data_IF_423926379014
#
_entry.id   IF_423926379014
#
_cell.length_a   1.000
_cell.length_b   1.000
_cell.length_c   1.000
_cell.angle_alpha   90.00
_cell.angle_beta   90.00
_cell.angle_gamma   90.00
#
_symmetry.space_group_name_H-M   'P 1'
#
loop_
_entity.id
_entity.type
_entity.pdbx_description
1 polymer ?
#
# COMPACT_ATOMS: atom_id res chain seq x y z
N UNK A 1 -11.39 8.41 9.37
CA UNK A 1 -10.19 8.11 9.21
C UNK A 1 -9.75 7.17 10.27
N UNK A 2 -9.31 5.82 10.03
CA UNK A 2 -7.88 5.17 10.85
C UNK A 2 -6.31 5.34 10.63
N UNK A 3 -6.44 5.68 12.09
CA UNK A 3 -4.15 6.16 12.08
C UNK A 3 -3.93 4.86 12.75
N UNK A 4 -2.81 4.25 11.99
CA UNK A 4 -1.83 3.24 13.02
C UNK A 4 -0.44 3.84 12.87
N UNK A 5 0.13 3.60 13.65
CA UNK A 5 1.28 3.41 13.96
C UNK A 5 2.14 2.09 13.88
N UNK A 6 3.08 1.89 13.59
CA UNK A 6 3.29 0.07 13.45
C UNK A 6 5.36 0.66 13.34
N UNK A 7 5.85 0.23 14.66
CA UNK A 7 7.09 -0.03 14.78
C UNK A 7 7.36 -1.37 14.24
N UNK A 8 8.50 -1.03 13.41
CA UNK A 8 9.55 -2.47 12.98
C UNK A 8 10.75 -2.10 13.51
N UNK A 9 11.13 -3.10 14.44
CA UNK A 9 12.58 -3.13 14.99
C UNK A 9 13.25 -2.12 15.17
N UNK A 10 13.68 -0.88 14.37
CA UNK A 10 14.55 0.29 14.81
C UNK A 10 13.28 1.50 13.55
N UNK A 11 12.44 1.16 12.60
CA UNK A 11 11.74 2.16 12.07
C UNK A 11 10.66 2.31 12.02
N UNK A 12 9.85 3.43 11.95
CA UNK A 12 8.72 4.01 12.32
C UNK A 12 8.03 3.84 11.14
N UNK A 13 6.58 3.14 11.17
CA UNK A 13 5.60 3.39 9.97
C UNK A 13 4.60 4.05 10.23
N UNK A 14 4.06 5.27 9.40
CA UNK A 14 3.10 5.72 9.85
C UNK A 14 1.66 5.46 8.70
N UNK A 15 0.91 4.24 9.11
CA UNK A 15 -0.27 3.90 8.37
C UNK A 15 -1.58 4.98 8.58
N UNK A 16 -1.73 5.45 7.11
CA UNK A 16 -2.77 5.90 6.97
C UNK A 16 -3.92 5.56 6.72
N UNK A 17 -4.89 5.17 6.71
CA UNK A 17 -6.04 4.56 5.67
C UNK A 17 -7.05 6.03 5.91
N UNK A 18 -7.41 6.19 4.32
CA UNK A 18 -7.86 7.10 3.84
C UNK A 18 -9.63 6.98 3.33
N UNK A 19 -10.63 7.30 3.41
CA UNK A 19 -11.51 7.18 2.99
C UNK A 19 -11.70 7.87 1.69
N UNK A 20 -12.47 6.49 0.64
CA UNK A 20 -12.25 6.69 -0.83
C UNK A 20 -12.20 8.28 -1.27
N UNK A 21 -12.23 9.02 -1.00
CA UNK A 21 -11.89 10.36 -1.17
C UNK A 21 -10.50 11.06 -1.40
N UNK A 22 -10.07 9.85 -1.92
CA UNK A 22 -8.10 10.72 -1.77
C UNK A 22 -7.84 11.92 -1.85
N UNK A 23 -7.41 12.55 -1.01
CA UNK A 23 -6.37 13.63 -1.02
C UNK A 23 -6.40 14.26 -2.54
N UNK A 24 -7.43 15.09 -3.55
CA UNK A 24 -7.09 15.57 -4.48
C UNK A 24 -7.22 17.38 -3.54
N UNK A 25 -6.28 17.87 -3.86
CA UNK A 25 -6.31 19.00 -2.95
C UNK A 25 -6.70 19.90 -4.19
N UNK A 26 -8.33 19.87 -4.69
CA UNK A 26 -8.92 21.06 -5.00
C UNK A 26 -9.39 22.20 -3.97
N UNK A 27 -9.84 23.31 -4.43
CA UNK A 27 -10.51 24.54 -3.69
C UNK A 27 -11.47 24.03 -3.39
N UNK A 28 -12.31 22.79 -3.63
CA UNK A 28 -13.46 22.46 -2.86
C UNK A 28 -13.38 21.73 -2.04
N UNK A 29 -12.14 21.13 -1.61
CA UNK A 29 -11.97 20.06 -0.51
C UNK A 29 -11.65 20.72 0.81
N UNK A 30 -13.39 20.36 1.29
CA UNK A 30 -13.17 20.78 3.02
C UNK A 30 -12.96 19.95 3.83
N UNK A 31 -11.59 21.06 4.12
CA UNK A 31 -10.83 20.09 5.33
C UNK A 31 -9.77 18.71 4.78
N UNK A 32 -8.98 18.73 4.01
CA UNK A 32 -7.97 18.00 3.62
C UNK A 32 -7.11 17.75 4.78
N UNK A 33 -6.72 16.37 4.49
CA UNK A 33 -5.91 15.93 5.63
C UNK A 33 -4.75 16.14 5.37
N UNK A 34 -3.49 16.61 6.13
CA UNK A 34 -2.28 17.12 5.90
C UNK A 34 -1.30 16.30 6.83
N UNK A 35 -0.38 15.99 6.86
CA UNK A 35 0.44 14.88 7.72
C UNK A 35 1.36 15.77 8.05
N UNK A 36 1.76 16.19 9.32
CA UNK A 36 3.20 16.92 9.38
C UNK A 36 4.08 16.73 10.36
N UNK A 37 4.02 15.82 10.42
CA UNK A 37 4.97 14.83 11.74
C UNK A 37 6.10 13.96 10.69
N UNK A 38 6.91 14.13 9.43
CA UNK A 38 7.42 13.52 8.83
C UNK A 38 8.77 12.91 9.62
N UNK A 39 9.50 13.85 10.20
CA UNK A 39 10.80 13.70 11.33
C UNK A 39 11.03 12.80 12.06
N UNK A 40 9.20 12.03 12.78
CA UNK A 40 9.26 11.43 13.07
C UNK A 40 9.01 9.59 12.41
N UNK A 41 9.16 9.95 11.02
CA UNK A 41 8.42 8.34 10.58
C UNK A 41 9.38 8.24 9.57
N UNK A 42 10.05 6.42 8.84
CA UNK A 42 10.73 6.36 8.15
C UNK A 42 10.37 5.80 7.13
N UNK A 43 8.67 5.34 7.07
CA UNK A 43 7.97 5.17 6.21
C UNK A 43 6.49 5.72 6.15
N UNK A 44 5.74 5.88 5.02
CA UNK A 44 4.21 6.50 5.02
C UNK A 44 3.97 5.57 4.28
N UNK A 45 2.87 5.17 4.86
CA UNK A 45 2.26 4.05 4.05
C UNK A 45 0.87 4.47 3.95
N UNK A 46 0.34 5.20 2.53
CA UNK A 46 -0.60 5.11 2.44
C UNK A 46 -1.91 4.03 2.11
N UNK A 47 -2.66 3.72 2.91
CA UNK A 47 -3.51 2.21 3.03
C UNK A 47 -4.80 3.11 2.92
N UNK A 48 -5.35 1.78 2.14
CA UNK A 48 -7.06 1.61 1.68
C UNK A 48 -7.48 0.41 1.76
N UNK A 49 -8.56 -0.13 1.20
CA UNK A 49 -9.92 -1.22 1.12
C UNK A 49 -9.41 -1.67 0.00
N UNK A 50 -9.04 -1.08 -1.11
CA UNK A 50 -8.37 -1.24 -2.68
C UNK A 50 -7.38 -2.05 -2.60
N UNK A 51 -7.93 -3.62 -3.79
CA UNK A 51 -6.62 -4.46 -3.60
C UNK A 51 -5.37 -4.14 -4.20
N UNK A 52 -5.46 -2.96 -5.06
CA UNK A 52 -4.03 -2.56 -5.63
C UNK A 52 -4.33 -1.06 -5.09
N UNK A 53 -3.72 -0.01 -4.28
CA UNK A 53 -3.78 1.18 -3.98
C UNK A 53 -2.63 1.90 -4.18
N UNK A 54 -2.58 3.05 -5.13
CA UNK A 54 -1.55 3.67 -5.53
C UNK A 54 -1.33 5.09 -4.50
N UNK A 55 -0.31 5.07 -3.75
CA UNK A 55 -0.84 6.53 -3.04
C UNK A 55 -0.52 7.90 -4.09
N UNK A 56 -1.42 9.19 -3.60
CA UNK A 56 -1.12 10.16 -4.34
C UNK A 56 0.16 11.36 -4.39
N UNK A 57 0.33 11.66 -5.71
CA UNK A 57 1.69 12.53 -5.59
C UNK A 57 2.13 13.30 -4.94
N UNK A 58 1.03 14.08 -4.33
CA UNK A 58 1.31 14.64 -3.49
C UNK A 58 1.97 14.37 -2.48
N UNK A 59 1.31 13.27 -1.36
CA UNK A 59 1.98 12.86 -0.59
C UNK A 59 3.68 11.93 -0.74
N UNK A 60 3.54 11.39 -1.98
CA UNK A 60 4.48 10.99 -2.48
C UNK A 60 5.95 12.16 -2.62
N UNK A 61 5.43 12.89 -3.01
CA UNK A 61 6.81 14.09 -3.40
C UNK A 61 7.08 14.84 -2.06
N UNK A 62 6.27 14.83 -0.72
CA UNK A 62 6.24 15.92 0.71
C UNK A 62 6.91 14.65 1.03
N UNK A 63 6.78 13.30 1.14
CA UNK A 63 8.07 11.82 2.06
C UNK A 63 9.17 11.67 1.40
N UNK A 64 9.06 12.06 0.10
CA UNK A 64 10.15 12.35 -0.98
C UNK A 64 11.27 13.13 -0.16
N UNK A 65 10.81 14.06 -0.52
CA UNK A 65 11.45 15.56 0.13
C UNK A 65 11.90 15.62 1.70
N UNK A 66 11.03 14.86 2.42
CA UNK A 66 11.42 14.35 3.27
C UNK A 66 12.35 13.35 4.34
N UNK A 67 12.83 12.78 3.39
CA UNK A 67 13.49 11.23 3.32
C UNK A 67 12.74 10.15 3.73
N UNK A 68 11.27 9.90 3.67
CA UNK A 68 11.14 9.23 3.73
C UNK A 68 10.20 8.23 2.41
N UNK A 69 10.46 6.79 2.70
CA UNK A 69 10.15 6.09 1.90
C UNK A 69 8.35 5.96 1.77
N UNK A 70 7.70 5.51 0.62
CA UNK A 70 6.23 5.61 0.15
C UNK A 70 6.01 4.59 0.09
N UNK A 71 4.79 3.37 0.28
CA UNK A 71 4.51 2.94 0.37
C UNK A 71 2.65 2.89 -0.14
N UNK A 72 2.23 2.20 -0.92
CA UNK A 72 1.50 1.64 -1.26
C UNK A 72 0.32 0.42 -0.90
N UNK A 73 -0.69 0.27 -1.23
CA UNK A 73 -1.67 -1.07 -0.46
C UNK A 73 -1.83 -2.03 -1.58
N UNK A 74 -1.15 -3.64 -1.17
CA UNK A 74 -1.79 -4.74 -1.88
C UNK A 74 -2.93 -5.66 -1.12
N UNK A 75 -3.74 -5.45 -0.85
CA UNK A 75 -4.68 -5.97 0.13
C UNK A 75 -5.69 -6.57 -0.55
N UNK A 76 -5.68 -8.25 0.41
CA UNK A 76 -6.98 -9.25 -0.02
C UNK A 76 -7.88 -9.52 1.54
N UNK A 77 -9.09 -9.33 0.89
CA UNK A 77 -9.93 -9.75 2.13
C UNK A 77 -11.22 -10.11 1.75
N UNK A 78 -11.42 -10.94 3.19
CA UNK A 78 -12.54 -11.55 3.15
C UNK A 78 -13.07 -12.61 1.48
N UNK A 79 -13.59 -12.98 1.60
CA UNK A 79 -14.02 -13.99 0.48
C UNK A 79 -13.86 -13.40 -1.29
N UNK A 80 -13.57 -12.40 -1.37
CA UNK A 80 -13.30 -11.83 -2.60
C UNK A 80 -11.97 -11.79 -2.67
N UNK A 81 -10.87 -11.46 -1.37
CA UNK A 81 -9.65 -11.78 -1.51
C UNK A 81 -9.04 -13.15 -2.13
N UNK A 82 -9.58 -14.52 -1.23
CA UNK A 82 -9.02 -15.59 -1.50
C UNK A 82 -9.29 -15.47 -2.77
N UNK A 83 -10.44 -15.31 -3.48
CA UNK A 83 -10.49 -15.92 -5.14
C UNK A 83 -9.45 -15.14 -5.91
N UNK A 84 -8.64 -13.80 -5.06
CA UNK A 84 -7.50 -13.09 -5.59
C UNK A 84 -6.80 -13.78 -6.00
N UNK A 85 -6.25 -14.23 -4.44
CA UNK A 85 -5.25 -15.10 -4.17
C UNK A 85 -5.15 -16.37 -4.63
N UNK A 86 -6.00 -17.20 -5.15
CA UNK A 86 -6.12 -18.29 -5.95
C UNK A 86 -5.50 -18.27 -7.81
N UNK A 87 -6.14 -16.59 -8.38
CA UNK A 87 -5.48 -16.30 -9.05
C UNK A 87 -4.11 -15.87 -9.34
N UNK A 88 -3.64 -14.88 -8.47
CA UNK A 88 -2.49 -14.56 -8.44
C UNK A 88 -1.19 -15.80 -7.99
N UNK A 89 -1.38 -16.60 -7.32
CA UNK A 89 -0.57 -17.86 -6.28
C UNK A 89 -0.75 -19.12 -7.42
N UNK A 90 -2.00 -18.89 -8.63
CA UNK A 90 -2.01 -19.86 -9.34
C UNK A 90 -0.74 -20.95 -9.88
N UNK A 91 0.71 -20.37 -9.67
CA UNK A 91 1.47 -20.58 -10.73
C UNK A 91 2.82 -20.10 -10.22
N UNK A 92 3.80 -20.03 -10.18
CA UNK A 92 5.19 -19.02 -10.55
C UNK A 92 5.21 -18.45 -11.59
N UNK A 93 4.79 -18.48 -12.58
CA UNK A 93 4.58 -17.42 -13.78
C UNK A 93 3.28 -16.78 -13.36
N UNK A 94 2.27 -16.62 -12.37
CA UNK A 94 1.22 -15.77 -12.15
C UNK A 94 1.91 -14.84 -10.94
N UNK A 95 2.74 -15.08 -10.47
CA UNK A 95 3.04 -14.89 -9.69
C UNK A 95 4.13 -13.71 -9.79
N UNK A 96 4.86 -14.08 -11.03
CA UNK A 96 6.18 -13.10 -11.59
C UNK A 96 5.31 -11.95 -12.14
N UNK A 97 3.96 -12.05 -13.10
CA UNK A 97 3.53 -11.22 -14.00
C UNK A 97 2.84 -10.22 -12.92
N UNK A 98 2.21 -10.70 -11.41
CA UNK A 98 1.86 -9.93 -10.87
C UNK A 98 2.50 -8.63 -10.21
N UNK A 99 4.10 -9.92 -9.77
CA UNK A 99 4.97 -8.61 -9.23
C UNK A 99 5.93 -7.95 -10.10
N UNK A 100 5.91 -8.47 -11.43
CA UNK A 100 6.19 -7.37 -12.39
C UNK A 100 5.09 -6.29 -12.74
N UNK A 101 3.80 -6.47 -12.16
CA UNK A 101 2.85 -5.36 -12.56
C UNK A 101 2.69 -3.95 -11.55
N UNK A 102 3.11 -4.83 -10.28
CA UNK A 102 3.62 -4.26 -8.99
C UNK A 102 4.89 -2.63 -9.21
N UNK A 103 5.44 -3.95 -9.72
CA UNK A 103 6.70 -2.80 -10.07
C UNK A 103 6.81 -1.98 -10.54
N UNK A 104 5.85 -2.01 -12.02
CA UNK A 104 5.96 -1.34 -13.10
C UNK A 104 5.25 -0.13 -12.89
N UNK A 105 4.03 -0.38 -11.84
CA UNK A 105 2.95 0.60 -11.43
C UNK A 105 3.94 1.34 -10.72
N UNK A 106 4.61 0.45 -9.62
CA UNK A 106 5.44 1.45 -8.66
C UNK A 106 6.49 2.59 -9.06
N UNK A 107 7.30 2.21 -10.04
CA UNK A 107 8.07 3.33 -11.24
C UNK A 107 7.76 3.98 -11.78
N UNK A 108 6.25 3.87 -12.32
CA UNK A 108 6.04 4.92 -13.11
C UNK A 108 5.06 5.86 -12.14
N UNK A 109 4.95 5.54 -10.94
CA UNK A 109 4.21 6.54 -10.44
C UNK A 109 5.06 7.10 -9.05
N UNK A 110 6.11 6.45 -9.23
CA UNK A 110 7.78 7.03 -8.08
C UNK A 110 6.82 6.49 -6.83
N UNK A 111 6.72 5.72 -6.66
CA UNK A 111 6.71 5.37 -5.07
C UNK A 111 7.14 3.98 -5.01
N UNK A 112 7.63 3.94 -3.43
CA UNK A 112 8.91 3.07 -2.92
C UNK A 112 8.30 1.36 -2.93
N UNK A 113 6.78 1.41 -2.83
CA UNK A 113 6.32 -0.63 -2.52
C UNK A 113 5.23 -0.52 -2.60
N UNK A 114 5.07 -1.52 -1.59
CA UNK A 114 3.66 -2.03 -1.22
C UNK A 114 3.53 -2.68 -0.07
N UNK A 115 2.57 -2.21 1.11
CA UNK A 115 1.87 -2.60 2.00
C UNK A 115 1.43 -4.38 1.77
N UNK A 116 2.08 -5.16 1.63
CA UNK A 116 0.93 -6.46 1.65
C UNK A 116 0.35 -7.09 2.81
N UNK A 117 -1.15 -6.99 2.82
CA UNK A 117 -1.91 -7.25 3.82
C UNK A 117 -2.78 -8.30 3.06
N UNK A 118 -2.36 -9.27 3.51
CA UNK A 118 -3.44 -10.75 3.33
C UNK A 118 -4.15 -11.19 4.20
N UNK A 119 -5.67 -10.17 4.36
CA UNK A 119 -6.89 -10.58 5.35
C UNK A 119 -7.84 -11.06 4.77
N UNK A 120 -7.41 -12.62 4.21
CA UNK A 120 -8.17 -13.77 4.35
C UNK A 120 -7.50 -15.13 4.31
N UNK A 121 -8.09 -16.19 4.28
CA UNK A 121 -7.64 -17.84 4.49
C UNK A 121 -6.62 -17.78 2.99
N UNK A 122 -5.43 -18.47 2.83
CA UNK A 122 -4.93 -18.91 1.70
C UNK A 122 -5.03 -20.07 1.48
N UNK A 123 -5.36 -21.34 0.77
CA UNK A 123 -4.92 -22.90 0.40
C UNK A 123 -3.55 -22.83 0.82
N UNK A 124 -3.43 -24.06 1.76
CA UNK A 124 -1.90 -24.44 1.82
C UNK A 124 -1.33 -24.76 0.74
N UNK A 125 -2.21 -25.66 -0.22
CA UNK A 125 -1.42 -25.94 -1.72
C UNK A 125 -0.54 -24.65 -2.39
N UNK A 126 -1.36 -23.13 -2.23
CA UNK A 126 -1.06 -22.18 -3.06
C UNK A 126 0.43 -21.11 -2.18
N UNK A 127 0.81 -21.57 -0.70
CA UNK A 127 1.69 -21.52 -0.20
C UNK A 127 3.21 -21.23 -0.24
N UNK A 128 3.61 -22.56 -1.38
CA UNK A 128 4.81 -22.93 -1.44
C UNK A 128 5.07 -22.19 -2.95
N UNK A 129 4.92 -21.23 -3.20
CA UNK A 129 5.29 -19.84 -4.43
C UNK A 129 5.41 -18.48 -3.90
N UNK A 130 5.42 -18.95 -2.72
CA UNK A 130 5.25 -17.39 -2.15
C UNK A 130 6.68 -17.31 -1.50
N UNK A 131 7.20 -18.42 -0.86
CA UNK A 131 8.70 -18.83 0.28
C UNK A 131 9.57 -18.70 -0.75
#
# INVERSE_FOLDING_TARGET
MYRKYVCVKENIIYCACFSEKGVFLTPASENPYVFLNWWNIDIFCYFSHNFVTIPPTGYTNVAHDHGCLVLGTFITEWKGGAKLCERFLASEGSVRRTVQSLVAIARHYNFDGYLINIENEIMVRLVNLVI
#
